data_IF_707300302043
#
_entry.id   IF_707300302043
#
_cell.length_a   1.000
_cell.length_b   1.000
_cell.length_c   1.000
_cell.angle_alpha   90.00
_cell.angle_beta   90.00
_cell.angle_gamma   90.00
#
_symmetry.space_group_name_H-M   'P 1'
#
loop_
_entity.id
_entity.type
_entity.pdbx_description
1 polymer ?
#
# COMPACT_ATOMS: atom_id res chain seq x y z
N UNK A 1 14.49 0.11 4.74
CA UNK A 1 14.47 -1.11 5.41
C UNK A 1 15.88 -1.65 5.27
N UNK A 2 16.75 -2.24 6.28
CA UNK A 2 18.48 -2.68 6.30
C UNK A 2 18.14 -4.70 6.18
N UNK A 3 16.79 -4.63 5.47
CA UNK A 3 16.33 -6.21 5.45
C UNK A 3 16.85 -6.67 4.32
N UNK A 4 17.29 -7.73 4.04
CA UNK A 4 17.88 -8.48 2.97
C UNK A 4 16.51 -8.40 2.17
N UNK A 5 16.67 -8.28 0.60
CA UNK A 5 15.65 -8.27 -0.20
C UNK A 5 14.93 -9.63 -0.72
N UNK A 6 15.88 -11.16 0.01
CA UNK A 6 15.27 -11.80 0.26
C UNK A 6 13.65 -11.80 1.78
N UNK A 7 14.01 -11.05 2.57
CA UNK A 7 13.26 -11.69 3.82
C UNK A 7 12.02 -10.68 3.60
N UNK A 8 11.89 -9.27 3.00
CA UNK A 8 11.03 -8.90 2.42
C UNK A 8 10.12 -9.43 1.04
N UNK A 9 10.79 -9.90 0.39
CA UNK A 9 10.10 -10.66 -0.66
C UNK A 9 9.52 -11.71 0.09
N UNK A 10 9.88 -12.80 1.21
CA UNK A 10 9.19 -14.00 1.40
C UNK A 10 7.73 -12.81 2.56
N UNK A 11 8.19 -12.17 3.49
CA UNK A 11 7.20 -11.40 4.11
C UNK A 11 5.96 -10.66 3.58
N UNK A 12 5.80 -10.19 1.92
CA UNK A 12 5.30 -10.24 1.13
C UNK A 12 4.44 -11.27 0.25
N UNK A 13 4.92 -12.48 0.30
CA UNK A 13 4.11 -13.69 -0.43
C UNK A 13 3.95 -14.12 0.84
N UNK A 14 4.09 -14.28 2.22
CA UNK A 14 3.30 -14.41 3.30
C UNK A 14 1.92 -13.61 3.60
N UNK A 15 2.55 -12.47 3.26
CA UNK A 15 0.80 -11.59 3.09
C UNK A 15 0.00 -12.17 2.08
N UNK A 16 0.10 -12.04 0.68
CA UNK A 16 -0.71 -12.60 -0.27
C UNK A 16 -0.91 -13.90 -0.16
N UNK A 17 -0.48 -15.12 0.47
CA UNK A 17 -0.98 -16.12 0.71
C UNK A 17 -2.27 -16.05 2.03
N UNK A 18 -1.92 -15.46 3.03
CA UNK A 18 -3.01 -15.27 3.82
C UNK A 18 -4.20 -14.49 3.06
N UNK A 19 -4.22 -13.46 2.63
CA UNK A 19 -5.42 -12.80 1.80
C UNK A 19 -5.71 -13.96 0.76
N UNK A 20 -5.15 -15.09 0.05
CA UNK A 20 -5.44 -15.80 -0.58
C UNK A 20 -6.39 -16.68 -0.02
N UNK A 21 -6.11 -16.89 1.46
CA UNK A 21 -6.80 -17.82 2.16
C UNK A 21 -7.81 -17.33 2.75
N UNK A 22 -8.33 -15.96 2.35
CA UNK A 22 -9.41 -15.46 2.65
C UNK A 22 -9.30 -14.45 4.13
N UNK A 23 -7.92 -14.55 4.46
CA UNK A 23 -8.25 -13.48 5.58
C UNK A 23 -8.00 -11.80 5.08
N UNK A 24 -8.28 -10.67 5.75
CA UNK A 24 -8.53 -9.60 5.62
C UNK A 24 -6.90 -8.93 5.91
N UNK A 25 -6.32 -8.18 5.31
CA UNK A 25 -5.01 -7.99 5.28
C UNK A 25 -5.13 -6.55 5.49
N UNK A 26 -4.28 -5.92 6.28
CA UNK A 26 -3.81 -4.38 6.18
C UNK A 26 -2.32 -4.15 6.43
N UNK A 27 -1.91 -3.66 5.22
CA UNK A 27 -0.59 -3.15 5.25
C UNK A 27 -0.53 -1.42 5.41
N UNK A 28 0.94 -0.87 5.73
CA UNK A 28 0.90 0.44 6.21
C UNK A 28 2.62 0.50 6.17
N UNK A 29 2.26 1.41 4.80
CA UNK A 29 3.99 1.45 3.95
C UNK A 29 3.88 3.02 3.32
N UNK A 30 4.92 3.11 3.41
CA UNK A 30 5.57 4.88 3.04
C UNK A 30 6.24 4.38 1.83
N UNK A 31 6.34 3.32 1.09
CA UNK A 31 7.02 2.53 0.02
C UNK A 31 5.97 2.55 -1.13
N UNK A 32 5.90 3.12 -2.29
CA UNK A 32 4.32 3.10 -3.44
C UNK A 32 4.67 2.13 -4.10
N UNK A 33 6.03 1.83 -4.09
CA UNK A 33 6.27 0.20 -4.94
C UNK A 33 5.60 -1.08 -3.92
N UNK A 34 5.74 -1.18 -3.23
CA UNK A 34 4.80 -2.13 -2.05
C UNK A 34 3.72 -1.91 -2.30
N UNK A 35 2.80 -0.70 -1.59
CA UNK A 35 1.52 -0.41 -1.73
C UNK A 35 0.69 -1.03 -3.10
N UNK A 36 1.18 -0.38 -4.07
CA UNK A 36 1.18 -0.53 -5.54
C UNK A 36 1.31 -1.99 -6.03
N UNK A 37 2.00 -3.16 -5.15
CA UNK A 37 2.73 -4.11 -5.87
C UNK A 37 1.28 -5.19 -4.75
N UNK A 38 1.26 -5.01 -3.83
CA UNK A 38 0.20 -5.66 -2.73
C UNK A 38 -1.13 -5.29 -2.59
N UNK A 39 -1.61 -4.34 -2.99
CA UNK A 39 -2.97 -3.62 -2.18
C UNK A 39 -3.57 -4.18 -3.64
N UNK A 40 -5.25 -4.10 -3.18
CA UNK A 40 -6.10 -4.31 -3.99
C UNK A 40 -6.74 -2.95 -4.12
N UNK A 41 -6.57 -2.40 -2.63
CA UNK A 41 -7.36 -0.89 -2.61
C UNK A 41 -6.20 -0.23 -1.56
N UNK A 42 -6.54 0.87 -2.27
CA UNK A 42 -5.08 1.98 -1.63
C UNK A 42 -6.30 3.27 -0.97
N UNK A 43 -5.26 3.87 -0.32
CA UNK A 43 -6.08 4.91 1.21
C UNK A 43 -4.98 5.80 1.24
N UNK A 44 -4.80 7.00 1.10
CA UNK A 44 -3.31 7.84 1.97
C UNK A 44 -4.23 8.81 2.80
N UNK A 45 -2.73 8.42 3.66
CA UNK A 45 -2.99 9.32 5.52
C UNK A 45 -2.00 10.19 5.04
N UNK A 46 -2.68 11.94 5.41
CA UNK A 46 -1.82 13.09 5.23
C UNK A 46 -2.65 13.74 7.12
N UNK A 47 -2.02 14.52 7.91
CA UNK A 47 -2.41 15.22 8.81
C UNK A 47 -3.38 14.05 9.19
N UNK A 48 -3.16 13.00 10.24
CA UNK A 48 -4.30 12.12 10.45
C UNK A 48 -5.42 12.31 9.88
N UNK A 49 -5.58 12.65 8.43
CA UNK A 49 -6.70 12.15 7.46
C UNK A 49 -6.67 10.86 7.10
N UNK A 50 -7.27 10.10 6.60
CA UNK A 50 -7.56 9.22 5.70
C UNK A 50 -8.39 9.31 4.33
N UNK A 51 -7.72 9.50 3.19
CA UNK A 51 -8.78 9.33 1.79
C UNK A 51 -9.91 8.26 2.58
N UNK A 52 -11.07 8.33 1.13
CA UNK A 52 -10.98 6.87 0.60
C UNK A 52 -10.37 5.98 0.28
N UNK A 53 -10.46 4.56 0.12
CA UNK A 53 -9.87 3.46 0.04
C UNK A 53 -10.65 3.30 -1.56
N UNK A 54 -9.47 3.64 -2.65
CA UNK A 54 -10.16 3.13 -4.17
C UNK A 54 -9.21 1.74 -4.45
N UNK A 55 -9.77 1.80 -5.62
CA UNK A 55 -9.01 0.21 -6.23
C UNK A 55 -7.75 0.48 -6.69
N UNK A 56 -6.60 0.08 -6.46
CA UNK A 56 -5.25 0.24 -6.47
C UNK A 56 -5.26 1.04 -8.38
N UNK A 57 -5.87 0.05 -9.38
CA UNK A 57 -5.99 0.73 -10.58
C UNK A 57 -6.28 2.32 -10.64
N UNK A 58 -7.05 2.83 -9.60
CA UNK A 58 -7.33 4.23 -9.51
C UNK A 58 -6.60 5.23 -9.19
N UNK A 59 -5.55 4.53 -8.93
CA UNK A 59 -4.49 5.70 -8.44
C UNK A 59 -3.16 5.15 -9.53
N UNK A 60 -2.28 6.65 -9.59
CA UNK A 60 -1.15 7.11 -10.06
C UNK A 60 -0.30 7.16 -8.90
N UNK A 61 0.95 6.97 -9.41
CA UNK A 61 2.08 7.09 -8.53
C UNK A 61 2.09 8.51 -7.90
N UNK A 62 1.88 9.19 -8.89
CA UNK A 62 1.66 11.16 -9.12
C UNK A 62 1.10 11.24 -7.51
N UNK A 63 0.07 10.74 -7.89
CA UNK A 63 -1.04 10.98 -7.46
C UNK A 63 -1.45 10.43 -5.72
N UNK A 64 -0.87 8.94 -5.92
CA UNK A 64 -0.71 8.90 -4.32
C UNK A 64 0.45 9.66 -3.76
N UNK A 65 1.59 10.32 -4.20
CA UNK A 65 2.62 11.20 -4.15
C UNK A 65 2.26 12.67 -3.30
N UNK A 66 1.29 13.16 -4.60
CA UNK A 66 0.49 14.46 -4.43
C UNK A 66 -0.50 14.47 -3.36
N UNK A 67 -1.44 13.37 -2.68
CA UNK A 67 -2.11 13.18 -1.65
C UNK A 67 -1.48 12.73 -0.15
N UNK A 68 -0.01 12.33 -0.42
CA UNK A 68 0.50 11.72 0.83
C UNK A 68 1.24 13.68 1.21
N UNK A 69 1.36 14.56 0.13
CA UNK A 69 1.77 15.65 0.20
C UNK A 69 0.61 16.62 1.06
N UNK A 70 -0.73 16.36 0.83
CA UNK A 70 -1.89 16.81 1.52
C UNK A 70 -2.50 17.81 0.20
N UNK A 71 -2.14 17.06 -1.12
CA UNK A 71 -3.06 18.39 -1.93
C UNK A 71 -4.18 17.24 -2.64
N UNK A 72 -4.79 18.14 -2.96
CA UNK A 72 -6.27 17.22 -3.15
C UNK A 72 -6.12 16.18 -4.61
N UNK A 73 -5.92 15.28 -4.34
CA UNK A 73 -5.87 14.26 -5.57
C UNK A 73 -7.24 14.33 -6.66
#
# INVERSE_FOLDING_TARGET
>A
WGLDIGAVAYVQQQLIAARDAGAAVLVISDDLDEVLALGDRVAVMHAGKLTDALLAEAWTREAIGLAMAGASA
#
